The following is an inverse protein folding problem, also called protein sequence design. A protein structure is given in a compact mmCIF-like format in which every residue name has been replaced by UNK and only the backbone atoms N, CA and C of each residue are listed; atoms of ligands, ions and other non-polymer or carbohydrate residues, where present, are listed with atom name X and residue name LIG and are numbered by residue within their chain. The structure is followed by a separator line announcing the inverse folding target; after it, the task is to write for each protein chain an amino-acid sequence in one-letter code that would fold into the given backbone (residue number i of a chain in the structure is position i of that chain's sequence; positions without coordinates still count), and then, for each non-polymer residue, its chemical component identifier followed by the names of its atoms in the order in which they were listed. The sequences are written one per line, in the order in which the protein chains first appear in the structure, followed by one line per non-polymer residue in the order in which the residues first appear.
data_IF_432153349831
#
_entry.id   IF_432153349831
#
_cell.length_a   1.000
_cell.length_b   1.000
_cell.length_c   1.000
_cell.angle_alpha   90.00
_cell.angle_beta   90.00
_cell.angle_gamma   90.00
#
_symmetry.space_group_name_H-M   'P 1'
#
loop_
_entity.id
_entity.type
_entity.pdbx_description
1 polymer ?
#
# COMPACT_ATOMS: atom_id res chain seq x y z
N UNK A 1 74.70 22.20 33.85
CA UNK A 1 74.70 21.56 32.56
C UNK A 1 74.28 19.94 32.03
N UNK A 2 73.30 19.45 31.82
CA UNK A 2 73.11 17.87 31.55
C UNK A 2 72.41 17.55 32.31
N UNK A 3 70.96 17.63 32.36
CA UNK A 3 69.64 16.58 32.24
C UNK A 3 69.95 15.17 32.57
N UNK A 4 68.97 14.79 32.75
CA UNK A 4 67.87 12.99 32.69
C UNK A 4 67.86 12.14 33.21
N UNK A 5 66.80 11.73 33.94
CA UNK A 5 65.51 11.60 32.96
C UNK A 5 64.27 11.19 34.27
N UNK A 6 63.12 12.35 34.29
CA UNK A 6 61.93 11.20 34.92
C UNK A 6 61.21 10.33 34.22
N UNK A 7 60.88 9.08 34.89
CA UNK A 7 60.32 8.25 33.45
C UNK A 7 58.81 8.25 34.06
N UNK A 8 57.67 8.75 33.24
CA UNK A 8 56.41 9.52 33.50
C UNK A 8 56.07 7.54 33.29
N UNK A 9 55.63 6.98 34.11
CA UNK A 9 54.40 5.83 33.95
C UNK A 9 53.06 6.78 33.35
N UNK A 10 52.94 6.08 32.05
CA UNK A 10 51.95 6.05 31.61
C UNK A 10 50.39 4.89 31.82
N UNK A 11 49.73 4.82 32.80
CA UNK A 11 49.04 4.12 33.02
C UNK A 11 47.67 4.23 32.19
N UNK A 12 47.64 2.80 31.14
CA UNK A 12 46.50 3.01 29.77
C UNK A 12 44.86 2.39 30.57
N UNK A 13 44.29 3.30 30.66
CA UNK A 13 43.31 2.51 31.58
C UNK A 13 42.54 2.30 29.66
N UNK A 14 42.52 0.90 29.67
CA UNK A 14 41.62 0.29 29.01
C UNK A 14 40.42 0.43 29.14
N UNK A 15 39.14 1.82 28.81
CA UNK A 15 37.87 2.01 28.72
C UNK A 15 37.24 0.70 27.66
N UNK A 16 36.95 -0.44 28.24
CA UNK A 16 35.89 -1.48 27.49
C UNK A 16 34.62 -0.37 27.02
N UNK A 17 34.55 -0.14 26.24
CA UNK A 17 33.11 0.66 25.27
C UNK A 17 32.26 -0.58 24.92
N UNK A 18 31.52 -1.06 26.15
CA UNK A 18 30.07 -2.11 25.59
C UNK A 18 29.05 -1.65 24.92
N UNK A 19 29.51 -1.19 23.23
CA UNK A 19 28.33 -0.97 22.54
C UNK A 19 27.10 -1.81 22.67
N UNK A 20 26.30 -1.39 23.35
CA UNK A 20 25.03 -2.09 23.49
C UNK A 20 24.24 -1.69 22.20
N UNK A 21 24.40 -1.99 21.08
CA UNK A 21 22.97 -1.73 20.02
C UNK A 21 22.14 -2.12 20.49
N UNK A 22 21.28 -1.20 21.03
CA UNK A 22 20.07 -1.15 21.27
C UNK A 22 18.79 -1.38 19.87
N UNK A 23 18.85 -2.78 19.67
CA UNK A 23 17.90 -3.07 18.78
C UNK A 23 16.77 -2.24 18.67
N UNK A 24 16.18 -1.22 18.15
CA UNK A 24 15.21 0.09 17.98
C UNK A 24 14.72 -0.96 17.12
N UNK A 25 13.27 -1.53 17.88
CA UNK A 25 12.40 -1.86 17.24
C UNK A 25 11.65 -1.16 16.56
N UNK A 26 11.50 -1.43 15.17
CA UNK A 26 10.62 -0.25 14.39
C UNK A 26 9.65 -0.50 14.74
N UNK A 27 8.82 0.61 15.61
CA UNK A 27 7.51 0.55 15.83
C UNK A 27 6.79 1.45 14.86
N UNK A 28 6.07 1.10 14.03
CA UNK A 28 5.32 1.94 13.11
C UNK A 28 4.09 2.50 13.44
N UNK A 29 3.94 3.58 13.60
CA UNK A 29 2.97 4.61 13.94
C UNK A 29 1.84 4.17 14.08
N UNK A 30 1.28 4.14 15.17
CA UNK A 30 -0.54 3.95 14.35
C UNK A 30 -1.53 4.46 13.56
N UNK A 31 -1.85 4.04 12.89
CA UNK A 31 -3.18 4.27 11.64
C UNK A 31 -3.57 5.42 12.10
N UNK A 32 -3.22 6.97 11.41
CA UNK A 32 -4.47 8.01 11.78
C UNK A 32 -4.56 8.72 10.81
N UNK A 33 -4.69 7.85 9.48
CA UNK A 33 -5.18 8.33 8.23
C UNK A 33 -6.07 8.83 8.12
N UNK A 34 -7.44 8.78 6.93
CA UNK A 34 -8.70 8.59 6.55
C UNK A 34 -8.81 6.88 6.31
N UNK A 35 -9.73 6.67 7.10
CA UNK A 35 -10.08 4.72 6.51
C UNK A 35 -11.14 4.92 5.59
N UNK A 36 -10.69 4.28 4.80
CA UNK A 36 -11.96 4.13 3.31
C UNK A 36 -12.23 2.99 2.91
N UNK A 37 -12.54 2.09 4.19
CA UNK A 37 -12.66 1.13 4.51
C UNK A 37 -14.14 0.64 3.92
N UNK A 38 -14.57 -0.18 3.27
CA UNK A 38 -16.08 -0.23 2.41
C UNK A 38 -16.39 -0.84 1.75
N UNK A 39 -17.51 -0.89 0.81
CA UNK A 39 -18.25 -1.52 -0.35
C UNK A 39 -18.30 -0.56 -1.41
N UNK A 40 -18.09 -0.66 -2.58
CA UNK A 40 -17.58 0.66 -3.46
C UNK A 40 -18.68 -0.35 -4.87
N UNK A 41 -19.55 -0.03 -5.24
CA UNK A 41 -20.00 0.13 -6.32
C UNK A 41 -19.42 0.56 -7.67
N UNK A 42 -19.01 -0.14 -8.55
CA UNK A 42 -17.50 0.59 -9.69
C UNK A 42 -18.56 0.00 -10.97
N UNK A 43 -17.95 1.26 -11.92
CA UNK A 43 -18.57 1.07 -13.06
C UNK A 43 -17.34 1.94 -14.24
N UNK A 44 -17.05 1.40 -15.32
CA UNK A 44 -15.81 1.97 -16.10
C UNK A 44 -16.36 1.14 -17.44
N UNK A 45 -14.69 1.02 -17.97
CA UNK A 45 -14.74 0.50 -19.67
C UNK A 45 -13.46 0.06 -19.36
N UNK A 46 -13.23 -1.17 -19.85
CA UNK A 46 -11.88 -1.97 -20.51
C UNK A 46 -11.75 -1.58 -21.75
N UNK A 47 -10.42 -2.13 -22.37
CA UNK A 47 -10.07 -2.04 -24.26
C UNK A 47 -10.75 -2.83 -24.87
N UNK A 48 -10.90 -4.34 -23.94
CA UNK A 48 -11.04 -5.20 -24.37
C UNK A 48 -12.64 -5.78 -24.21
N UNK A 49 -12.98 -5.51 -23.10
CA UNK A 49 -14.28 -5.95 -22.68
C UNK A 49 -15.29 -4.84 -22.51
N UNK A 50 -15.01 -3.48 -22.99
CA UNK A 50 -15.73 -2.41 -23.33
C UNK A 50 -16.31 -2.15 -21.84
N UNK A 51 -17.74 -1.71 -21.50
CA UNK A 51 -18.45 -0.94 -20.48
C UNK A 51 -18.87 -2.31 -19.31
N UNK A 52 -18.21 -1.83 -18.27
CA UNK A 52 -18.96 -2.97 -16.84
C UNK A 52 -19.00 -2.87 -15.95
N UNK A 53 -19.75 -3.44 -15.00
CA UNK A 53 -20.15 -3.66 -13.63
C UNK A 53 -19.16 -4.50 -11.96
N UNK A 54 -18.81 -3.89 -11.50
CA UNK A 54 -18.14 -4.76 -10.70
C UNK A 54 -18.43 -3.75 -8.91
N UNK A 55 -18.02 -4.55 -8.09
CA UNK A 55 -18.02 -4.52 -6.48
C UNK A 55 -16.66 -4.34 -5.92
N UNK A 56 -16.47 -3.66 -5.63
CA UNK A 56 -15.00 -3.43 -4.78
C UNK A 56 -15.12 -3.54 -3.33
N UNK A 57 -14.40 -4.60 -2.78
CA UNK A 57 -14.41 -4.25 -1.13
C UNK A 57 -13.42 -4.10 -0.41
N UNK A 58 -12.95 -2.92 0.43
CA UNK A 58 -11.50 -2.36 0.63
C UNK A 58 -11.87 -2.94 2.26
N UNK A 59 -11.23 -3.44 2.85
CA UNK A 59 -10.72 -3.96 4.50
C UNK A 59 -9.42 -3.07 4.97
N UNK A 60 -8.86 -2.42 5.94
CA UNK A 60 -7.62 -1.55 6.75
C UNK A 60 -7.45 -2.85 7.20
N UNK A 61 -6.26 -2.97 6.94
CA UNK A 61 -5.13 -3.61 7.57
C UNK A 61 -4.59 -2.92 8.78
N UNK A 62 -5.05 -2.41 9.82
CA UNK A 62 -4.43 -1.35 10.57
C UNK A 62 -3.32 -1.85 11.11
N UNK A 63 -3.22 -3.50 11.14
CA UNK A 63 -1.43 -3.72 12.01
C UNK A 63 -0.40 -3.06 11.01
N UNK A 64 -0.77 -3.33 9.62
CA UNK A 64 0.29 -2.78 8.72
C UNK A 64 -0.43 -1.57 8.23
N UNK A 65 -0.81 -0.64 8.56
CA UNK A 65 -0.70 0.60 8.28
C UNK A 65 -0.10 1.17 8.96
N UNK A 66 0.44 2.84 8.93
CA UNK A 66 1.35 3.50 9.70
C UNK A 66 1.17 4.55 9.24
N UNK A 67 0.87 5.84 10.85
CA UNK A 67 0.69 7.13 10.09
C UNK A 67 -0.48 7.51 9.60
N UNK A 68 -0.27 8.33 8.07
CA UNK A 68 -0.75 8.38 7.27
C UNK A 68 -1.06 7.79 6.00
N UNK A 69 -0.51 6.62 6.45
CA UNK A 69 -0.50 5.20 5.41
C UNK A 69 -1.68 4.04 5.59
N UNK A 70 -2.21 4.39 5.04
CA UNK A 70 -3.37 2.69 5.11
C UNK A 70 -2.66 1.92 4.02
N UNK A 71 -2.88 0.65 4.79
CA UNK A 71 -2.80 -0.18 4.10
C UNK A 71 -4.29 -1.55 3.76
N UNK A 72 -4.64 -1.57 2.56
CA UNK A 72 -5.98 -2.24 2.66
C UNK A 72 -5.50 -4.13 1.95
N UNK A 73 -6.66 -4.78 2.36
CA UNK A 73 -6.80 -6.03 1.28
C UNK A 73 -8.25 -5.37 0.29
N UNK A 74 -8.18 -5.74 -0.81
CA UNK A 74 -9.01 -5.57 -1.94
C UNK A 74 -10.03 -6.78 -2.46
N UNK A 75 -11.03 -7.02 -2.51
CA UNK A 75 -11.63 -8.09 -2.88
C UNK A 75 -12.42 -6.91 -4.14
N UNK A 76 -12.72 -7.97 -5.71
CA UNK A 76 -13.41 -7.27 -6.88
C UNK A 76 -14.38 -8.20 -7.32
N UNK A 77 -15.50 -8.16 -7.48
CA UNK A 77 -16.91 -9.14 -8.25
C UNK A 77 -17.01 -8.34 -9.64
N UNK A 78 -16.63 -9.07 -10.62
CA UNK A 78 -16.67 -8.21 -11.93
C UNK A 78 -17.71 -9.19 -12.71
N UNK A 79 -18.68 -8.41 -12.74
CA UNK A 79 -20.14 -9.02 -14.30
C UNK A 79 -20.53 -10.65 -13.36
N UNK A 80 -20.51 -10.61 -12.25
CA UNK A 80 -21.09 -11.84 -11.29
C UNK A 80 -20.38 -12.83 -11.35
N UNK A 81 -19.02 -13.03 -12.00
CA UNK A 81 -18.04 -14.43 -12.85
C UNK A 81 -16.77 -14.19 -12.19
N UNK A 82 -16.58 -12.92 -12.45
CA UNK A 82 -15.00 -12.93 -12.12
C UNK A 82 -14.84 -12.08 -10.73
N UNK A 83 -13.45 -12.80 -9.88
CA UNK A 83 -13.26 -12.10 -8.71
C UNK A 83 -11.76 -12.30 -9.03
N UNK A 84 -11.40 -11.00 -8.31
CA UNK A 84 -9.62 -10.48 -7.74
C UNK A 84 -9.81 -10.29 -6.91
N UNK A 85 -8.49 -10.48 -6.64
CA UNK A 85 -7.89 -10.52 -5.08
C UNK A 85 -6.67 -8.97 -5.15
N UNK A 86 -6.51 -8.33 -4.63
CA UNK A 86 -5.58 -6.92 -4.06
C UNK A 86 -4.86 -6.34 -3.02
N UNK A 87 -3.97 -5.75 -3.25
CA UNK A 87 -3.51 -4.99 -2.20
C UNK A 87 -3.08 -3.34 -2.44
N UNK A 88 -4.04 -2.55 -1.41
CA UNK A 88 -3.98 -0.87 -1.65
C UNK A 88 -3.20 -0.52 -0.79
N UNK A 89 -2.48 0.34 -1.32
CA UNK A 89 -1.96 1.72 -0.47
C UNK A 89 -1.98 2.96 -0.60
N UNK A 90 -2.74 3.29 0.53
CA UNK A 90 -3.26 5.24 0.58
C UNK A 90 -2.39 5.74 1.09
N UNK A 91 -1.96 7.32 0.30
CA UNK A 91 -1.38 8.43 0.94
C UNK A 91 -2.24 9.15 0.75
N UNK A 92 -3.18 9.99 1.81
CA UNK A 92 -4.00 11.08 2.00
C UNK A 92 -5.34 10.61 0.96
N UNK A 93 -5.18 11.11 -0.47
CA UNK A 93 -6.35 11.32 -1.60
C UNK A 93 -5.73 9.89 -2.39
N UNK A 94 -4.49 9.55 -2.56
CA UNK A 94 -3.85 8.79 -3.96
C UNK A 94 -3.41 7.72 -3.46
N UNK A 95 -4.83 6.32 -3.79
CA UNK A 95 -4.32 4.92 -4.07
C UNK A 95 -3.03 4.12 -5.22
N UNK A 96 -2.22 3.21 -4.63
CA UNK A 96 -1.69 2.55 -5.64
C UNK A 96 -2.34 1.37 -5.14
N UNK A 97 -2.90 0.36 -6.50
CA UNK A 97 -3.82 -0.94 -6.02
C UNK A 97 -2.94 -1.97 -6.95
N UNK A 98 -2.09 -3.11 -6.58
CA UNK A 98 -2.49 -4.61 -7.19
C UNK A 98 -3.89 -5.26 -7.42
N UNK A 99 -4.28 -5.77 -8.17
CA UNK A 99 -5.44 -6.97 -8.22
C UNK A 99 -4.92 -7.80 -9.27
N UNK A 100 -5.06 -9.28 -8.77
CA UNK A 100 -5.08 -10.36 -9.30
C UNK A 100 -6.33 -11.24 -9.80
N UNK A 101 -7.03 -11.55 -10.51
CA UNK A 101 -7.86 -12.80 -10.84
C UNK A 101 -7.31 -14.01 -10.39
N UNK A 102 -8.55 -14.91 -9.55
CA UNK A 102 -8.35 -15.56 -8.99
C UNK A 102 -7.98 -16.96 -9.79
N UNK A 103 -8.58 -16.95 -11.01
CA UNK A 103 -8.26 -18.20 -11.63
C UNK A 103 -7.05 -18.06 -12.30
N UNK A 104 -5.97 -18.07 -12.23
CA UNK A 104 -4.98 -18.20 -12.70
C UNK A 104 -4.70 -18.26 -14.23
N UNK A 105 -5.19 -19.40 -14.82
CA UNK A 105 -5.53 -19.25 -16.50
C UNK A 105 -6.06 -18.55 -17.18
N UNK A 106 -6.66 -17.27 -16.72
CA UNK A 106 -6.79 -15.90 -16.94
C UNK A 106 -5.86 -14.70 -17.29
N UNK A 107 -4.72 -15.12 -16.94
CA UNK A 107 -3.56 -14.09 -16.90
C UNK A 107 -4.12 -12.38 -16.41
N UNK A 108 -5.09 -12.28 -15.87
CA UNK A 108 -5.86 -11.51 -15.54
C UNK A 108 -5.34 -10.51 -14.44
N UNK A 109 -4.59 -9.76 -14.27
CA UNK A 109 -3.78 -9.22 -13.20
C UNK A 109 -3.30 -7.77 -13.59
N UNK A 110 -3.05 -6.81 -12.69
CA UNK A 110 -2.27 -6.10 -13.34
C UNK A 110 -2.40 -4.55 -11.81
N UNK A 111 -2.08 -3.97 -12.01
CA UNK A 111 -1.64 -2.90 -10.95
C UNK A 111 -2.54 -1.30 -11.40
N UNK A 112 -3.42 -0.43 -10.56
CA UNK A 112 -3.75 0.62 -10.78
C UNK A 112 -3.12 2.11 -9.57
N UNK A 113 -3.07 3.15 -10.37
CA UNK A 113 -3.36 4.28 -9.22
C UNK A 113 -5.00 5.12 -9.61
N UNK A 114 -5.02 5.40 -8.45
CA UNK A 114 -6.48 5.87 -8.10
C UNK A 114 -6.37 7.09 -7.20
N UNK A 115 -7.47 8.23 -7.21
CA UNK A 115 -7.39 9.22 -7.08
C UNK A 115 -8.99 8.86 -5.28
N UNK A 116 -8.54 9.31 -4.38
CA UNK A 116 -10.15 9.12 -3.48
C UNK A 116 -10.49 10.33 -3.13
N UNK A 117 -11.94 10.75 -3.62
CA UNK A 117 -12.52 12.13 -2.87
C UNK A 117 -14.05 11.68 -2.09
N UNK A 118 -14.35 12.59 -1.24
CA UNK A 118 -15.35 12.75 -0.53
C UNK A 118 -16.14 14.11 -1.13
N UNK A 119 -17.20 13.29 -1.68
CA UNK A 119 -18.43 13.43 -2.46
C UNK A 119 -19.88 14.10 -1.36
N UNK A 120 -20.01 13.41 -0.02
CA UNK A 120 -20.24 13.99 0.84
C UNK A 120 -19.87 13.23 1.92
N UNK A 121 -20.86 13.77 3.01
CA UNK A 121 -20.34 13.41 4.14
C UNK A 121 -20.40 11.70 4.40
N UNK A 122 -19.15 10.98 4.87
CA UNK A 122 -19.27 9.96 4.78
C UNK A 122 -19.52 8.98 4.03
N UNK A 123 -19.26 9.13 2.31
CA UNK A 123 -19.21 9.16 1.41
C UNK A 123 -17.94 9.31 0.60
N UNK A 124 -17.33 7.97 -0.28
CA UNK A 124 -16.23 7.78 -0.91
C UNK A 124 -16.34 7.46 -2.14
N UNK A 125 -15.37 8.48 -3.27
CA UNK A 125 -15.96 8.37 -4.68
C UNK A 125 -14.28 7.98 -4.89
N UNK A 126 -13.55 7.01 -5.71
CA UNK A 126 -12.10 6.31 -6.20
C UNK A 126 -12.25 6.22 -7.20
N UNK A 127 -11.44 7.03 -8.28
CA UNK A 127 -11.32 7.02 -9.86
C UNK A 127 -10.13 6.69 -10.38
N UNK A 128 -10.72 5.37 -10.59
CA UNK A 128 -9.17 4.74 -10.75
C UNK A 128 -8.82 4.49 -12.21
N UNK A 129 -7.29 4.49 -13.05
CA UNK A 129 -6.76 3.65 -14.13
C UNK A 129 -5.89 2.68 -13.73
N UNK A 130 -5.98 1.37 -14.91
CA UNK A 130 -5.27 0.56 -14.65
C UNK A 130 -4.43 -0.13 -15.91
N UNK A 131 -3.58 -0.73 -15.60
CA UNK A 131 -2.62 -1.44 -16.81
C UNK A 131 -2.67 -2.85 -16.25
N UNK A 132 -3.55 -4.14 -17.27
CA UNK A 132 -2.87 -5.05 -16.84
C UNK A 132 -1.90 -5.98 -18.55
N UNK A 133 -0.96 -6.39 -17.71
CA UNK A 133 0.06 -6.46 -18.88
C UNK A 133 0.50 -7.87 -20.04
N UNK A 134 -0.27 -8.57 -18.80
CA UNK A 134 -1.13 -9.96 -19.68
C UNK A 134 -2.52 -10.63 -20.06
N UNK A 135 -3.29 -9.53 -19.88
CA UNK A 135 -4.68 -10.02 -20.22
C UNK A 135 -5.13 -9.51 -21.40
N UNK A 136 -5.76 -10.50 -22.24
CA UNK A 136 -5.52 -10.86 -23.28
C UNK A 136 -4.49 -10.05 -24.55
N UNK A 137 -2.71 -10.04 -24.15
CA UNK A 137 -2.01 -9.66 -24.75
C UNK A 137 -1.73 -8.00 -24.02
N UNK A 138 -2.37 -7.85 -23.66
CA UNK A 138 -2.02 -6.33 -23.15
C UNK A 138 -3.48 -5.50 -22.91
N UNK A 139 -3.72 -4.79 -21.96
CA UNK A 139 -4.77 -4.00 -21.59
C UNK A 139 -5.02 -3.10 -20.56
N UNK A 140 -5.93 -2.30 -20.77
CA UNK A 140 -6.06 -0.77 -19.74
C UNK A 140 -7.91 -0.74 -19.56
N UNK A 141 -8.03 -0.35 -18.61
CA UNK A 141 -9.22 0.64 -18.45
C UNK A 141 -9.15 1.67 -17.12
N UNK A 142 -10.72 2.19 -17.40
CA UNK A 142 -11.12 3.22 -16.16
C UNK A 142 -12.21 3.08 -15.58
N UNK A 143 -12.07 3.10 -14.27
CA UNK A 143 -13.37 2.80 -13.11
C UNK A 143 -13.71 4.22 -12.35
N UNK A 144 -14.99 4.26 -12.23
CA UNK A 144 -15.53 5.16 -10.89
C UNK A 144 -16.52 4.34 -9.94
N UNK A 145 -15.62 4.20 -8.63
CA UNK A 145 -16.26 3.49 -7.84
C UNK A 145 -17.00 4.21 -6.56
N UNK A 146 -18.46 4.04 -6.34
CA UNK A 146 -18.70 4.70 -4.99
C UNK A 146 -18.85 4.40 -4.06
N UNK A 147 -18.91 4.52 -2.63
CA UNK A 147 -19.39 3.80 -1.42
C UNK A 147 -20.48 3.94 -1.55
N UNK A 148 -21.14 2.38 -1.11
CA UNK A 148 -22.40 2.10 -0.91
C UNK A 148 -23.31 2.92 0.81
#
# INVERSE_FOLDING_TARGET
MKTLASVVAASLCLIAGASHAADAKTTFKPFSGVDISGVYECVGTDVHDGEGKSQMTLTLDSKYSSGKFGGYKAKVEADGALIYNGSVVADRDHLAMNFVNVDPSKNDFGVALAKVSRPSKGKFKIEKTYYEPDYMGGGNGIETCTSK
#
